data_IF_381734220121
#
_entry.id   IF_381734220121
#
_cell.length_a   1.000
_cell.length_b   1.000
_cell.length_c   1.000
_cell.angle_alpha   90.00
_cell.angle_beta   90.00
_cell.angle_gamma   90.00
#
_symmetry.space_group_name_H-M   'P 1'
#
loop_
_entity.id
_entity.type
_entity.pdbx_description
1 polymer ?
#
# COMPACT_ATOMS: atom_id res chain seq x y z
N UNK A 1 2.41 25.22 8.94
CA UNK A 1 3.82 24.65 10.01
C UNK A 1 3.61 23.31 10.04
N UNK A 2 4.08 22.33 9.98
CA UNK A 2 3.18 20.71 9.65
C UNK A 2 4.00 20.53 10.92
N UNK A 3 3.00 19.74 11.38
CA UNK A 3 2.95 19.01 13.06
C UNK A 3 4.46 18.09 12.47
N UNK A 4 5.62 18.09 13.49
CA UNK A 4 6.64 17.56 13.18
C UNK A 4 6.43 16.32 13.86
N UNK A 5 6.25 15.16 12.86
CA UNK A 5 6.49 14.05 12.91
C UNK A 5 7.87 13.44 13.78
N UNK A 6 7.70 12.59 14.99
CA UNK A 6 9.12 11.96 15.82
C UNK A 6 8.79 10.28 15.53
N UNK A 7 9.74 9.83 16.02
CA UNK A 7 10.29 8.13 15.98
C UNK A 7 9.44 7.55 14.65
N UNK A 8 8.63 6.34 15.18
CA UNK A 8 8.29 5.65 14.01
C UNK A 8 7.39 6.53 12.71
N UNK A 9 6.62 7.88 13.46
CA UNK A 9 5.85 8.08 12.87
C UNK A 9 6.84 9.33 11.38
N UNK A 10 7.57 9.66 12.31
CA UNK A 10 8.63 10.18 11.28
C UNK A 10 9.31 9.60 10.10
N UNK A 11 9.49 8.21 10.37
CA UNK A 11 9.98 6.88 9.30
C UNK A 11 8.98 6.83 8.64
N UNK A 12 7.52 6.54 9.09
CA UNK A 12 6.31 6.22 8.08
C UNK A 12 6.26 7.25 7.33
N UNK A 13 6.14 8.50 7.57
CA UNK A 13 6.41 9.72 6.66
C UNK A 13 7.57 10.03 5.68
N UNK A 14 8.67 9.26 6.09
CA UNK A 14 9.74 9.50 5.05
C UNK A 14 9.21 8.16 4.18
N UNK A 15 8.54 6.87 4.29
CA UNK A 15 8.18 5.90 3.31
C UNK A 15 6.85 6.56 2.72
N UNK A 16 6.11 6.99 3.32
CA UNK A 16 4.94 7.36 2.26
C UNK A 16 5.23 8.62 1.63
N UNK A 17 6.80 9.47 1.64
CA UNK A 17 7.18 10.45 0.53
C UNK A 17 7.67 10.20 -0.77
N UNK A 18 8.65 8.41 -0.21
CA UNK A 18 8.70 8.12 -1.36
C UNK A 18 7.82 7.23 -1.89
N UNK A 19 6.80 6.53 -1.54
CA UNK A 19 6.15 6.16 -2.78
C UNK A 19 5.48 7.02 -3.31
N UNK A 20 4.36 8.11 -2.88
CA UNK A 20 4.20 9.30 -3.45
C UNK A 20 5.35 9.72 -4.43
N UNK A 21 6.89 9.92 -4.56
CA UNK A 21 7.29 10.32 -5.06
C UNK A 21 7.79 8.87 -6.87
N UNK A 22 7.45 7.87 -6.14
CA UNK A 22 7.64 6.49 -7.48
C UNK A 22 6.34 6.21 -7.99
N UNK A 23 5.47 6.65 -7.49
CA UNK A 23 3.81 6.30 -7.87
C UNK A 23 3.59 6.99 -9.18
N UNK A 24 4.34 8.01 -10.08
CA UNK A 24 4.26 8.69 -11.15
C UNK A 24 4.63 7.53 -12.46
N UNK A 25 5.89 6.51 -11.93
CA UNK A 25 6.25 5.39 -13.03
C UNK A 25 6.39 4.01 -11.86
N UNK A 26 5.24 3.99 -11.39
CA UNK A 26 4.87 2.58 -10.61
C UNK A 26 5.18 1.30 -11.36
N UNK A 27 5.28 1.41 -12.75
CA UNK A 27 5.50 0.02 -13.31
C UNK A 27 7.15 -0.41 -13.00
N UNK A 28 8.06 0.65 -13.35
CA UNK A 28 9.30 0.42 -13.37
C UNK A 28 9.56 0.79 -11.54
N UNK A 29 8.93 0.69 -10.87
CA UNK A 29 9.45 1.53 -9.01
C UNK A 29 8.44 0.42 -8.36
N UNK A 30 7.49 -0.98 -8.88
CA UNK A 30 6.78 -1.99 -8.23
C UNK A 30 7.29 -2.47 -6.94
N UNK A 31 8.61 -2.82 -7.01
CA UNK A 31 9.10 -3.45 -5.69
C UNK A 31 9.60 -2.14 -4.80
N UNK A 32 10.03 -1.27 -4.74
CA UNK A 32 10.55 -0.06 -3.92
C UNK A 32 9.35 0.48 -3.10
N UNK A 33 7.85 0.53 -4.04
CA UNK A 33 6.54 0.64 -3.52
C UNK A 33 5.85 0.06 -2.63
N UNK A 34 6.08 -1.21 -3.22
CA UNK A 34 5.46 -2.22 -1.96
C UNK A 34 6.26 -2.34 -1.03
N UNK A 35 7.62 -2.48 -1.33
CA UNK A 35 8.25 -2.44 0.19
C UNK A 35 8.32 -1.17 0.82
N UNK A 36 7.94 0.07 0.59
CA UNK A 36 8.01 1.30 1.07
C UNK A 36 6.59 0.95 1.70
N UNK A 37 5.32 0.91 0.80
CA UNK A 37 4.21 0.52 1.11
C UNK A 37 3.88 -0.05 2.64
N UNK A 38 4.56 -1.84 2.91
CA UNK A 38 4.49 -2.11 3.92
C UNK A 38 5.38 -1.83 5.26
N UNK A 39 6.64 -1.30 5.14
CA UNK A 39 7.23 -0.06 5.75
C UNK A 39 6.85 0.90 6.31
N UNK A 40 5.83 1.42 5.60
CA UNK A 40 4.88 2.63 6.25
C UNK A 40 3.88 2.46 7.05
N UNK A 41 3.05 1.16 6.60
CA UNK A 41 1.97 0.41 7.66
C UNK A 41 2.78 -0.25 9.33
N UNK A 42 3.56 -0.73 8.91
CA UNK A 42 4.45 -1.38 9.97
C UNK A 42 4.89 -0.35 11.41
N UNK A 43 5.53 0.85 10.46
CA UNK A 43 5.64 1.86 11.54
C UNK A 43 4.65 2.16 12.15
N UNK A 44 3.77 2.56 11.46
CA UNK A 44 2.33 3.11 12.10
C UNK A 44 1.66 2.44 13.16
N UNK A 45 1.63 0.81 12.74
CA UNK A 45 1.07 -0.26 14.03
C UNK A 45 2.54 -0.02 15.26
N UNK A 46 3.57 0.16 14.84
CA UNK A 46 4.58 0.41 15.95
C UNK A 46 4.49 1.77 17.04
N UNK A 47 4.03 2.97 16.12
CA UNK A 47 3.68 3.63 16.73
C UNK A 47 2.15 3.75 17.53
N UNK A 48 1.26 2.90 17.71
CA UNK A 48 0.52 2.40 18.88
C UNK A 48 1.11 1.70 19.60
N UNK A 49 2.36 1.07 19.85
CA UNK A 49 3.11 0.47 21.02
C UNK A 49 3.53 1.42 21.56
N UNK A 50 4.27 2.33 21.06
CA UNK A 50 4.96 3.56 21.21
C UNK A 50 3.68 4.43 22.13
N UNK A 51 3.28 4.81 21.56
CA UNK A 51 1.88 5.66 22.17
C UNK A 51 1.24 5.75 23.52
N UNK A 52 0.94 3.61 23.53
CA UNK A 52 0.86 3.33 24.65
C UNK A 52 1.87 2.61 25.53
N UNK A 53 3.04 3.39 25.86
CA UNK A 53 4.11 2.83 26.05
C UNK A 53 5.06 1.57 26.08
N UNK A 54 4.63 1.34 25.08
CA UNK A 54 5.53 -0.34 24.95
C UNK A 54 6.01 -0.11 24.37
N UNK A 55 7.27 -1.11 24.36
CA UNK A 55 7.82 -1.51 22.72
C UNK A 55 7.65 -2.09 22.19
N UNK A 56 7.77 -2.01 21.12
CA UNK A 56 6.87 -2.56 20.10
C UNK A 56 8.16 -3.89 19.64
N UNK A 57 6.98 -5.06 19.60
CA UNK A 57 7.87 -6.05 18.75
C UNK A 57 8.82 -6.31 18.26
N UNK A 58 9.82 -7.17 18.20
CA UNK A 58 10.82 -7.15 17.19
C UNK A 58 10.49 -8.14 15.81
N UNK A 59 9.57 -7.76 15.19
CA UNK A 59 8.91 -8.20 13.73
C UNK A 59 8.49 -7.18 12.78
N UNK A 60 8.71 -7.74 11.43
CA UNK A 60 8.28 -6.84 10.32
C UNK A 60 6.98 -7.22 9.73
N UNK A 61 6.66 -8.34 10.51
CA UNK A 61 4.90 -8.51 10.07
C UNK A 61 4.05 -7.72 10.46
N UNK A 62 3.60 -7.25 9.85
CA UNK A 62 2.70 -6.31 9.94
C UNK A 62 0.89 -7.07 11.04
N UNK A 63 0.67 -8.22 10.26
CA UNK A 63 -0.11 -8.98 11.35
C UNK A 63 0.06 -9.37 12.42
N UNK A 64 0.97 -10.04 12.60
CA UNK A 64 1.51 -9.94 14.05
C UNK A 64 1.12 -8.45 15.10
N UNK A 65 1.72 -7.59 14.22
CA UNK A 65 1.46 -6.25 15.07
C UNK A 65 -0.06 -5.74 15.57
N UNK A 66 -0.63 -6.18 14.40
CA UNK A 66 -1.91 -5.87 14.44
C UNK A 66 -2.81 -6.58 15.82
N UNK A 67 -2.40 -8.23 15.30
CA UNK A 67 -2.91 -9.25 16.12
C UNK A 67 -2.54 -8.77 17.77
N UNK A 68 -1.46 -8.81 17.92
CA UNK A 68 -0.91 -8.29 19.74
C UNK A 68 -1.53 -6.52 20.10
N UNK A 69 -1.65 -5.64 18.95
CA UNK A 69 -2.71 -4.68 19.74
C UNK A 69 -3.74 -4.99 19.32
N UNK A 70 -4.59 -5.69 18.50
CA UNK A 70 -5.96 -6.09 18.86
C UNK A 70 -6.38 -6.87 20.26
N UNK A 71 -5.07 -7.87 20.59
CA UNK A 71 -5.33 -8.89 21.92
C UNK A 71 -5.31 -8.06 22.90
N UNK A 72 -4.69 -6.29 23.30
CA UNK A 72 -5.01 -5.52 24.09
C UNK A 72 -5.92 -4.91 23.82
N UNK A 73 -6.81 -4.46 22.98
CA UNK A 73 -8.09 -3.88 22.38
C UNK A 73 -7.69 -2.38 22.32
N UNK A 74 -6.27 -1.80 21.80
CA UNK A 74 -5.82 -0.49 21.46
C UNK A 74 -6.26 -0.62 20.24
N UNK A 75 -6.61 -1.19 19.21
CA UNK A 75 -7.54 -1.33 18.17
C UNK A 75 -8.29 -1.61 17.60
N UNK A 76 -9.40 -1.65 17.02
CA UNK A 76 -10.30 -2.62 16.27
C UNK A 76 -9.86 -2.93 15.42
N UNK A 77 -9.47 -4.17 14.93
CA UNK A 77 -9.09 -5.15 13.54
C UNK A 77 -10.39 -5.36 12.71
N UNK A 78 -10.69 -4.55 11.96
CA UNK A 78 -11.89 -5.16 10.54
C UNK A 78 -11.08 -6.31 10.12
N UNK A 79 -12.19 -7.11 9.26
CA UNK A 79 -11.65 -7.95 8.35
C UNK A 79 -10.92 -7.72 7.36
N UNK A 80 -10.91 -6.53 6.44
CA UNK A 80 -10.29 -5.89 5.59
C UNK A 80 -9.14 -5.52 6.20
N UNK A 81 -8.48 -4.78 7.77
CA UNK A 81 -7.57 -4.49 7.93
C UNK A 81 -6.75 -5.69 8.49
N UNK A 82 -7.46 -6.59 8.63
CA UNK A 82 -6.69 -8.40 8.81
C UNK A 82 -6.25 -8.66 7.51
N UNK A 83 -6.90 -8.52 6.26
CA UNK A 83 -6.22 -9.19 5.28
C UNK A 83 -5.32 -7.97 4.78
N UNK A 84 -5.69 -6.94 4.45
CA UNK A 84 -4.41 -6.05 4.22
C UNK A 84 -3.19 -6.17 5.70
N UNK A 85 -3.01 -6.39 6.17
CA UNK A 85 -1.64 -6.73 7.56
C UNK A 85 -1.21 -7.92 6.88
N UNK A 86 -2.04 -9.01 6.38
CA UNK A 86 -1.10 -10.26 6.22
C UNK A 86 -0.97 -9.91 4.96
N UNK A 87 -1.41 -9.50 3.96
CA UNK A 87 -0.97 -9.29 2.63
C UNK A 87 0.28 -8.39 2.67
N UNK A 88 0.37 -7.19 2.95
CA UNK A 88 1.53 -6.79 3.32
C UNK A 88 2.84 -7.20 4.01
N UNK A 89 2.55 -7.65 5.30
CA UNK A 89 3.51 -9.03 5.96
C UNK A 89 4.10 -10.16 4.71
N UNK A 90 3.44 -10.47 3.75
CA UNK A 90 4.16 -11.62 2.95
C UNK A 90 4.85 -10.24 1.63
N UNK A 91 4.37 -9.03 1.19
CA UNK A 91 5.42 -8.57 0.22
C UNK A 91 7.03 -8.20 1.05
N UNK A 92 6.70 -8.29 2.00
CA UNK A 92 8.21 -8.15 3.27
C UNK A 92 9.34 -9.05 3.11
N UNK A 93 8.50 -10.23 2.59
CA UNK A 93 9.33 -11.64 1.59
C UNK A 93 9.20 -11.71 0.83
N UNK A 94 8.88 -11.68 -0.33
CA UNK A 94 8.33 -11.56 -1.88
C UNK A 94 9.11 -11.03 -2.61
N UNK A 95 9.70 -9.76 -1.80
CA UNK A 95 10.45 -8.32 -2.74
C UNK A 95 11.85 -8.80 -2.58
N UNK A 96 12.30 -9.55 -1.36
CA UNK A 96 13.96 -10.15 -1.25
C UNK A 96 14.53 -11.12 -1.69
N UNK A 97 13.89 -12.04 -2.34
CA UNK A 97 14.73 -13.33 -2.76
C UNK A 97 14.45 -13.29 -4.49
N UNK A 98 15.80 -13.15 -4.43
CA UNK A 98 15.94 -12.64 -6.09
C UNK A 98 16.29 -13.38 -7.07
N UNK A 99 15.03 -14.39 -7.27
CA UNK A 99 15.05 -15.54 -8.65
C UNK A 99 13.93 -15.27 -9.74
N UNK A 100 12.71 -14.61 -8.94
CA UNK A 100 11.66 -14.24 -9.45
C UNK A 100 10.79 -13.46 -8.11
N UNK A 101 10.80 -12.50 -7.96
CA UNK A 101 9.15 -11.98 -8.98
C UNK A 101 9.11 -10.53 -9.26
N UNK A 102 9.15 -10.34 -10.36
CA UNK A 102 8.31 -9.20 -11.13
C UNK A 102 7.17 -8.94 -10.07
N UNK A 103 6.98 -7.77 -8.88
CA UNK A 103 6.30 -7.29 -8.29
C UNK A 103 5.08 -6.72 -9.34
N UNK A 104 4.01 -6.94 -9.75
CA UNK A 104 3.49 -6.15 -10.66
C UNK A 104 3.44 -4.74 -10.22
N UNK A 105 2.53 -3.99 -11.22
CA UNK A 105 2.32 -2.45 -10.85
C UNK A 105 0.85 -2.64 -10.19
N UNK A 106 0.13 -3.55 -10.22
CA UNK A 106 -1.11 -3.92 -9.90
C UNK A 106 -0.85 -4.27 -8.26
N UNK A 107 0.04 -4.83 -7.92
CA UNK A 107 0.28 -5.56 -6.14
C UNK A 107 0.93 -4.50 -5.76
N UNK A 108 1.63 -3.68 -6.72
CA UNK A 108 2.48 -2.36 -6.19
C UNK A 108 1.55 -1.42 -5.49
N UNK A 109 0.39 -1.15 -6.43
CA UNK A 109 -0.82 -0.55 -5.91
C UNK A 109 -1.82 -0.86 -4.81
N UNK A 110 -1.88 -2.22 -4.88
CA UNK A 110 -2.38 -2.73 -3.76
C UNK A 110 -1.78 -3.15 -2.24
N UNK A 111 -0.91 -3.02 -2.55
CA UNK A 111 0.05 -2.30 -1.26
C UNK A 111 -0.61 -1.12 -0.55
N UNK A 112 -0.14 -0.26 -1.74
CA UNK A 112 -0.23 1.32 -1.51
C UNK A 112 -1.51 1.34 -0.34
N UNK A 113 -2.58 0.88 -1.14
CA UNK A 113 -3.84 0.50 -0.51
C UNK A 113 -4.57 0.20 0.74
N UNK A 114 -3.85 -1.30 0.55
CA UNK A 114 -3.44 -1.98 2.17
C UNK A 114 -2.78 -1.09 3.09
N UNK A 115 -1.50 -0.16 2.31
CA UNK A 115 -1.03 0.59 3.90
C UNK A 115 -1.88 1.30 4.18
N UNK A 116 -2.98 1.89 3.21
CA UNK A 116 -3.59 3.12 4.43
C UNK A 116 -4.50 2.53 4.52
N UNK A 117 -5.36 1.29 4.29
CA UNK A 117 -6.89 0.84 5.40
C UNK A 117 -5.77 0.15 6.08
N UNK A 118 -4.79 0.20 7.15
CA UNK A 118 -3.91 -0.05 8.51
C UNK A 118 -3.91 1.26 8.96
N UNK A 119 -3.33 2.44 8.03
CA UNK A 119 -3.50 4.26 8.59
C UNK A 119 -4.72 4.07 8.90
N UNK A 120 -5.86 4.08 8.33
CA UNK A 120 -7.58 4.71 8.66
C UNK A 120 -8.33 3.82 10.08
N UNK A 121 -7.67 2.51 10.30
CA UNK A 121 -7.79 1.87 11.09
C UNK A 121 -7.59 2.19 12.49
N UNK A 122 -6.02 2.54 12.28
CA UNK A 122 -5.07 2.90 13.45
C UNK A 122 -5.41 4.42 13.60
N UNK A 123 -5.94 5.60 13.19
CA UNK A 123 -6.59 6.54 13.16
C UNK A 123 -7.86 6.91 13.70
N UNK A 124 -8.87 5.86 13.10
CA UNK A 124 -10.01 5.31 13.87
C UNK A 124 -10.04 4.94 15.12
N UNK A 125 -8.58 4.47 15.80
CA UNK A 125 -8.91 3.93 17.34
C UNK A 125 -7.94 5.43 17.99
N UNK A 126 -8.00 6.32 17.27
CA UNK A 126 -7.75 7.70 17.65
C UNK A 126 -6.21 7.83 17.80
N UNK A 127 -4.95 7.76 17.52
CA UNK A 127 -3.82 7.70 17.07
C UNK A 127 -3.40 8.21 15.79
N UNK A 128 -2.47 8.84 16.34
CA UNK A 128 -1.79 10.16 15.00
C UNK A 128 -1.05 9.12 13.79
N UNK A 129 -1.53 9.28 12.68
CA UNK A 129 -0.97 8.53 11.18
C UNK A 129 -1.00 9.72 10.42
N UNK A 130 0.03 8.93 9.42
CA UNK A 130 0.30 9.23 8.07
C UNK A 130 -0.37 8.14 6.86
N UNK A 131 -0.65 8.64 5.91
CA UNK A 131 -1.75 7.99 4.54
C UNK A 131 -0.53 8.29 3.54
N UNK A 132 -0.30 7.21 2.69
CA UNK A 132 0.04 7.82 1.01
C UNK A 132 -1.19 8.60 0.15
N UNK A 133 -1.06 9.47 -0.02
CA UNK A 133 -2.28 10.53 -0.99
C UNK A 133 -1.30 10.44 -2.53
N UNK A 134 -1.77 9.74 -2.64
CA UNK A 134 -1.92 9.50 -4.47
C UNK A 134 -3.04 10.14 -4.94
N UNK A 135 -2.67 11.57 -6.20
CA UNK A 135 -3.84 11.74 -6.93
C UNK A 135 -4.67 10.47 -7.92
N UNK A 136 -5.58 10.22 -7.51
CA UNK A 136 -6.66 9.14 -7.95
C UNK A 136 -6.57 9.32 -9.38
N UNK A 137 -5.93 10.13 -10.13
CA UNK A 137 -5.85 10.22 -11.75
C UNK A 137 -4.68 9.49 -12.02
N UNK A 138 -3.92 8.94 -11.25
CA UNK A 138 -2.68 7.48 -11.88
C UNK A 138 -3.16 5.96 -11.86
N UNK A 139 -4.90 5.95 -11.01
CA UNK A 139 -5.17 5.00 -10.76
C UNK A 139 -6.60 4.74 -12.09
N UNK A 140 -6.89 5.57 -13.05
CA UNK A 140 -7.94 5.39 -13.71
C UNK A 140 -7.20 4.87 -15.01
N UNK A 141 -6.39 4.98 -16.27
CA UNK A 141 -6.19 4.93 -17.30
C UNK A 141 -5.84 3.48 -17.80
N UNK A 142 -6.25 2.53 -16.83
CA UNK A 142 -6.17 1.06 -17.17
C UNK A 142 -7.83 0.02 -17.41
N UNK A 143 -8.98 0.76 -17.58
CA UNK A 143 -9.75 0.30 -17.81
C UNK A 143 -10.79 0.47 -19.25
N UNK A 144 -9.83 0.92 -20.54
CA UNK A 144 -10.86 1.63 -21.15
C UNK A 144 -9.72 1.72 -22.89
N UNK A 145 -8.70 0.96 -22.44
CA UNK A 145 -8.03 0.44 -24.02
C UNK A 145 -7.94 -1.08 -24.34
N UNK A 146 -9.07 -2.09 -24.01
CA UNK A 146 -9.43 -3.07 -24.62
C UNK A 146 -10.84 -3.14 -25.46
N UNK A 147 -10.59 -2.53 -26.49
CA UNK A 147 -11.84 -2.39 -27.42
C UNK A 147 -11.25 -1.82 -29.01
N UNK A 148 -10.64 -3.01 -29.68
CA UNK A 148 -10.56 -3.36 -31.56
C UNK A 148 -11.98 -2.98 -31.70
N UNK A 149 -12.11 -1.32 -32.12
CA UNK A 149 -12.43 -1.29 -33.37
C UNK A 149 -11.78 -1.76 -34.62
N UNK A 150 -12.97 -2.96 -35.20
CA UNK A 150 -12.73 -3.20 -36.62
C UNK A 150 -14.07 -3.74 -37.30
N UNK A 151 -14.90 -2.05 -37.83
CA UNK A 151 -15.74 -2.35 -38.35
C UNK A 151 -15.61 -1.27 -39.25
N UNK A 152 -16.02 -1.87 -40.94
CA UNK A 152 -16.28 -1.20 -42.17
C UNK A 152 -14.39 -1.46 -43.08
N UNK A 153 -14.74 -2.10 -44.05
CA UNK A 153 -14.13 -1.86 -44.86
C UNK A 153 -15.52 -1.97 -46.33
N UNK A 154 -15.64 -0.64 -46.76
CA UNK A 154 -16.57 -0.57 -47.92
C UNK A 154 -16.51 -0.45 -49.42
N UNK A 155 -17.64 -0.45 -50.23
CA UNK A 155 -17.68 -0.74 -51.74
C UNK A 155 -16.59 -1.64 -52.55
N UNK A 156 -17.21 -2.32 -53.60
CA UNK A 156 -18.28 -1.87 -54.48
C UNK A 156 -17.93 -2.38 -56.01
N UNK A 157 -18.98 -3.07 -56.42
CA UNK A 157 -19.04 -3.40 -57.88
C UNK A 157 -18.53 -3.92 -59.50
N UNK A 158 -19.09 -4.77 -60.03
CA UNK A 158 -18.64 -5.34 -61.16
C UNK A 158 -18.19 -6.40 -61.89
N UNK A 159 -18.62 -7.21 -62.39
CA UNK A 159 -19.27 -7.33 -63.27
C UNK A 159 -19.48 -8.67 -64.58
N UNK A 160 -20.56 -8.93 -65.02
CA UNK A 160 -20.97 -10.06 -66.26
C UNK A 160 -20.83 -11.24 -65.95
#
# INVERSE_FOLDING_TARGET
>A
MGEQYRGFLYAAYKDKLTVEALLPDAETHSESIAFHSQQMAEKVMKEVFVQNAVVPPKTHAVDDLLAAASEKGWVKASSEAVQAAHSLSMHAVVARYAECPDITRGEALQAVAHANVIADMVGASGYDVVRIESDIHLLRQEGDASKPDSDSDPKGSCGV
#
